data_IF_069361078321
#
_entry.id   IF_069361078321
#
_cell.length_a   1.000
_cell.length_b   1.000
_cell.length_c   1.000
_cell.angle_alpha   90.00
_cell.angle_beta   90.00
_cell.angle_gamma   90.00
#
_symmetry.space_group_name_H-M   'P 1'
#
loop_
_entity.id
_entity.type
_entity.pdbx_description
1 polymer ?
#
# COMPACT_ATOMS: atom_id res chain seq x y z
N UNK A 1 -2.54 -26.31 18.07
CA UNK A 1 -1.76 -27.07 17.54
C UNK A 1 -0.98 -25.87 17.12
N UNK A 2 -0.01 -25.46 17.13
CA UNK A 2 0.58 -24.15 16.44
C UNK A 2 1.30 -24.70 15.45
N UNK A 3 0.54 -24.04 13.93
CA UNK A 3 1.04 -25.11 13.50
C UNK A 3 2.28 -23.69 13.21
N UNK A 4 3.34 -24.36 12.25
CA UNK A 4 4.56 -23.50 11.51
C UNK A 4 4.28 -22.59 10.88
N UNK A 5 3.88 -21.49 11.34
CA UNK A 5 3.64 -20.05 10.64
C UNK A 5 4.28 -20.12 8.89
N UNK A 6 5.22 -20.33 9.28
CA UNK A 6 6.46 -21.05 7.48
C UNK A 6 6.21 -21.97 6.82
N UNK A 7 5.08 -22.76 7.34
CA UNK A 7 4.88 -24.63 6.71
C UNK A 7 4.63 -24.01 5.35
N UNK A 8 3.71 -23.27 4.74
CA UNK A 8 3.30 -23.06 3.69
C UNK A 8 4.24 -22.26 2.66
N UNK A 9 5.44 -21.56 2.75
CA UNK A 9 6.73 -20.98 1.92
C UNK A 9 7.73 -21.64 1.47
N UNK A 10 7.92 -21.31 0.58
CA UNK A 10 9.56 -21.93 0.21
C UNK A 10 10.52 -21.17 0.20
N UNK A 11 11.74 -21.28 0.22
CA UNK A 11 12.95 -20.93 0.23
C UNK A 11 13.03 -19.31 -0.53
N UNK A 12 12.41 -19.87 -1.92
CA UNK A 12 11.39 -18.38 -2.96
C UNK A 12 11.27 -17.11 -2.35
N UNK A 13 10.10 -17.63 -1.50
CA UNK A 13 9.23 -16.20 -0.80
C UNK A 13 9.80 -15.65 -0.25
N UNK A 14 11.41 -15.77 0.73
CA UNK A 14 11.78 -15.27 1.70
C UNK A 14 12.91 -13.74 0.88
N UNK A 15 13.03 -13.00 1.51
CA UNK A 15 14.11 -12.07 0.87
C UNK A 15 15.23 -11.56 1.55
N UNK A 16 16.79 -11.10 0.79
CA UNK A 16 18.16 -11.50 1.21
C UNK A 16 18.23 -11.08 2.77
N UNK A 17 16.99 -10.32 2.99
CA UNK A 17 17.00 -10.48 5.08
C UNK A 17 16.46 -11.63 5.24
N UNK A 18 15.95 -12.60 4.88
CA UNK A 18 14.91 -14.38 5.87
C UNK A 18 13.36 -13.49 6.11
N UNK A 19 13.80 -12.37 5.54
CA UNK A 19 11.84 -11.64 5.51
C UNK A 19 11.24 -12.41 4.50
N UNK A 20 10.06 -12.13 4.80
CA UNK A 20 8.79 -12.73 3.62
C UNK A 20 9.09 -11.74 3.08
N UNK A 21 8.70 -11.86 1.33
CA UNK A 21 8.61 -10.92 0.41
C UNK A 21 7.02 -10.43 0.68
N UNK A 22 7.10 -8.96 0.66
CA UNK A 22 5.48 -8.28 0.50
C UNK A 22 3.97 -8.79 -0.29
N UNK A 23 3.07 -8.78 0.42
CA UNK A 23 2.02 -9.75 0.18
C UNK A 23 1.58 -8.74 -1.13
N UNK A 24 1.43 -9.07 -2.62
CA UNK A 24 1.03 -8.85 -3.69
C UNK A 24 -0.31 -7.95 -3.84
N UNK A 25 -1.39 -7.92 -2.51
CA UNK A 25 -2.81 -7.31 -2.32
C UNK A 25 -2.07 -6.09 -2.01
N UNK A 26 -0.70 -5.98 -0.89
CA UNK A 26 -0.27 -5.02 -0.61
C UNK A 26 -0.25 -3.79 -1.67
N UNK A 27 0.70 -4.15 -2.55
CA UNK A 27 0.66 -3.63 -3.94
C UNK A 27 -0.39 -3.22 -4.56
N UNK A 28 -1.36 -3.71 -4.83
CA UNK A 28 -2.49 -3.51 -5.43
C UNK A 28 -3.30 -2.85 -5.05
N UNK A 29 -3.66 -2.58 -3.30
CA UNK A 29 -4.58 -1.71 -2.23
C UNK A 29 -3.32 -0.33 -2.86
N UNK A 30 -2.40 -0.52 -2.73
CA UNK A 30 -1.60 1.19 -2.94
C UNK A 30 -1.94 1.61 -4.39
N UNK A 31 -1.59 0.55 -5.56
CA UNK A 31 -1.64 0.99 -7.21
C UNK A 31 -3.68 1.20 -7.35
N UNK A 32 -4.30 0.90 -6.98
CA UNK A 32 -5.76 1.61 -6.15
C UNK A 32 -6.16 2.95 -5.74
N UNK A 33 -5.09 3.57 -4.50
CA UNK A 33 -5.04 4.82 -4.13
C UNK A 33 -4.27 5.42 -4.97
N UNK A 34 -3.20 5.20 -4.83
CA UNK A 34 -2.49 6.41 -5.74
C UNK A 34 -2.80 6.75 -7.37
N UNK A 35 -4.01 5.92 -8.13
CA UNK A 35 -4.53 6.08 -9.44
C UNK A 35 -4.60 7.64 -9.46
N UNK A 36 -5.10 8.87 -8.47
CA UNK A 36 -4.80 10.02 -8.37
C UNK A 36 -3.51 10.91 -9.13
N UNK A 37 -2.95 9.98 -8.41
CA UNK A 37 -1.25 10.75 -8.88
C UNK A 37 -1.00 10.02 -9.73
N UNK A 38 -1.17 9.13 -10.29
CA UNK A 38 -1.28 9.16 -11.82
C UNK A 38 -1.81 9.94 -12.57
N UNK A 39 -3.01 9.77 -12.53
CA UNK A 39 -3.64 10.86 -13.28
C UNK A 39 -2.80 12.28 -13.13
N UNK A 40 -2.44 12.56 -11.81
CA UNK A 40 -2.20 14.33 -11.43
C UNK A 40 -0.21 14.39 -12.27
N UNK A 41 0.61 13.05 -12.86
CA UNK A 41 1.20 13.08 -13.10
C UNK A 41 1.14 13.15 -15.11
N UNK A 42 0.21 12.27 -15.78
CA UNK A 42 -0.24 12.72 -16.79
C UNK A 42 -0.31 13.63 -17.35
N UNK A 43 -1.18 14.60 -16.11
CA UNK A 43 -1.73 15.89 -16.68
C UNK A 43 -0.96 16.68 -16.10
N UNK A 44 0.55 16.59 -15.30
CA UNK A 44 1.75 17.55 -15.61
C UNK A 44 2.67 17.58 -16.04
N UNK A 45 2.79 16.28 -17.00
CA UNK A 45 3.50 16.13 -17.90
C UNK A 45 3.08 16.59 -19.59
N UNK A 46 1.73 16.76 -19.54
CA UNK A 46 0.69 17.73 -20.42
C UNK A 46 0.70 19.02 -20.75
N UNK A 47 1.70 19.42 -20.98
CA UNK A 47 1.79 20.83 -20.70
C UNK A 47 1.11 21.81 -21.55
N UNK A 48 0.30 21.64 -22.54
CA UNK A 48 -0.52 21.92 -23.40
C UNK A 48 -2.20 21.54 -22.66
N UNK A 49 -2.68 20.66 -22.49
CA UNK A 49 -4.09 20.65 -21.82
C UNK A 49 -3.65 19.84 -20.54
N UNK A 50 -3.49 20.38 -19.29
CA UNK A 50 -3.37 19.63 -18.23
C UNK A 50 -5.04 19.80 -17.37
N UNK A 51 -5.70 20.56 -17.81
CA UNK A 51 -6.51 20.59 -17.08
C UNK A 51 -7.94 19.42 -17.98
N UNK A 52 -8.06 19.19 -19.28
CA UNK A 52 -8.76 18.21 -19.77
C UNK A 52 -8.03 16.82 -19.63
N UNK A 53 -7.12 16.51 -19.16
CA UNK A 53 -6.99 15.18 -18.59
C UNK A 53 -7.60 15.37 -17.09
N UNK A 54 -7.04 15.98 -16.73
CA UNK A 54 -8.26 15.64 -14.72
C UNK A 54 -9.51 15.66 -15.16
N UNK A 55 -10.57 16.09 -16.17
CA UNK A 55 -12.00 15.87 -16.23
C UNK A 55 -11.99 15.14 -17.60
N UNK A 56 -11.27 14.75 -18.17
CA UNK A 56 -11.61 12.95 -18.20
C UNK A 56 -11.80 11.83 -17.54
N UNK A 57 -11.31 11.95 -16.27
CA UNK A 57 -10.53 11.26 -15.07
C UNK A 57 -12.40 11.26 -14.59
N UNK A 58 -11.96 12.88 -13.86
CA UNK A 58 -12.43 13.19 -12.55
C UNK A 58 -13.33 14.31 -13.44
N UNK A 59 -14.76 14.49 -13.12
CA UNK A 59 -15.77 14.98 -13.56
C UNK A 59 -15.91 16.63 -12.94
N UNK A 60 -15.09 16.52 -11.74
CA UNK A 60 -14.94 17.93 -11.00
C UNK A 60 -13.30 18.10 -10.20
N UNK A 61 -12.69 19.30 -10.59
CA UNK A 61 -11.54 19.41 -9.86
C UNK A 61 -11.48 18.95 -8.25
N UNK A 62 -12.32 19.13 -7.76
CA UNK A 62 -12.37 18.98 -6.12
C UNK A 62 -12.31 17.64 -5.74
N UNK A 63 -12.77 16.95 -6.84
CA UNK A 63 -12.71 15.57 -6.57
C UNK A 63 -11.52 14.97 -6.75
N UNK A 64 -10.91 15.25 -7.75
CA UNK A 64 -9.02 15.11 -7.85
C UNK A 64 -8.34 15.50 -7.08
N UNK A 65 -8.60 16.82 -6.81
CA UNK A 65 -8.20 17.07 -4.95
C UNK A 65 -8.12 16.27 -3.93
N UNK A 66 -9.18 15.73 -3.47
CA UNK A 66 -9.63 15.06 -2.72
C UNK A 66 -8.77 13.69 -3.14
N UNK A 67 -9.14 13.22 -3.98
CA UNK A 67 -8.67 11.79 -4.37
C UNK A 67 -6.78 11.77 -4.06
N UNK A 68 -6.38 13.34 -4.83
CA UNK A 68 -4.97 13.68 -4.12
C UNK A 68 -4.46 13.47 -2.82
N UNK A 69 -5.49 14.01 -2.09
CA UNK A 69 -5.65 13.37 -0.22
C UNK A 69 -5.43 11.77 0.66
N UNK A 70 -6.84 11.21 -0.44
CA UNK A 70 -6.52 9.41 -0.14
C UNK A 70 -5.10 9.07 -0.66
N UNK A 71 -4.59 9.17 -2.03
CA UNK A 71 -3.30 9.35 -2.42
C UNK A 71 -1.89 9.38 -1.73
N UNK A 72 -1.82 10.46 -0.89
CA UNK A 72 -0.91 11.14 0.20
C UNK A 72 -0.80 10.30 0.93
N UNK A 73 -1.54 9.60 1.39
CA UNK A 73 -1.20 8.36 2.55
C UNK A 73 -0.92 7.14 1.93
N UNK A 74 -1.23 6.81 0.51
CA UNK A 74 -0.72 6.11 -0.24
C UNK A 74 0.92 6.38 -0.81
N UNK A 75 1.46 7.65 -0.54
CA UNK A 75 3.09 7.55 -0.83
C UNK A 75 3.51 7.68 0.46
N UNK A 76 2.90 8.23 1.22
CA UNK A 76 3.57 7.74 2.88
C UNK A 76 3.62 6.48 3.19
N UNK A 77 2.84 5.82 2.59
CA UNK A 77 3.27 3.97 2.76
C UNK A 77 4.09 3.45 2.25
N UNK A 78 4.54 4.37 0.31
CA UNK A 78 5.31 4.09 -0.04
C UNK A 78 6.96 4.22 -0.18
N UNK A 79 6.81 5.05 0.95
CA UNK A 79 8.17 5.77 1.76
C UNK A 79 8.47 4.71 2.50
N UNK A 80 7.32 4.87 3.23
CA UNK A 80 8.14 3.81 4.81
C UNK A 80 8.09 2.40 4.03
N UNK A 81 7.68 1.99 2.87
CA UNK A 81 8.19 0.47 2.00
C UNK A 81 9.39 0.69 2.11
N UNK A 82 10.00 1.79 0.89
CA UNK A 82 10.65 2.16 0.35
C UNK A 82 12.22 2.06 1.78
N UNK A 83 11.60 2.79 2.61
CA UNK A 83 12.92 2.89 4.26
C UNK A 83 12.61 1.75 4.60
N UNK A 84 12.39 0.46 4.48
CA UNK A 84 12.15 -0.88 5.00
C UNK A 84 13.38 -1.55 4.75
N UNK A 85 14.24 -0.95 5.17
CA UNK A 85 16.11 -1.60 5.51
C UNK A 85 16.62 -1.66 6.58
N UNK A 86 17.49 -2.72 6.90
CA UNK A 86 18.29 -3.16 8.52
C UNK A 86 18.75 -1.43 8.49
N UNK A 87 18.87 -1.68 9.74
CA UNK A 87 19.33 -0.34 10.52
C UNK A 87 17.79 1.34 10.15
N UNK A 88 17.09 0.74 9.89
CA UNK A 88 16.25 1.79 9.29
C UNK A 88 15.72 2.82 10.50
N UNK A 89 15.22 3.82 10.80
CA UNK A 89 15.12 5.26 11.84
C UNK A 89 13.75 4.27 12.41
N UNK A 90 13.86 4.66 13.50
CA UNK A 90 12.65 3.87 14.68
C UNK A 90 11.16 4.35 14.56
N UNK A 91 10.97 5.73 13.85
CA UNK A 91 9.82 6.28 13.22
C UNK A 91 9.30 5.16 12.02
N UNK A 92 10.38 4.78 11.10
CA UNK A 92 9.59 3.85 10.45
C UNK A 92 9.30 2.47 10.69
N UNK A 93 10.03 2.33 11.62
CA UNK A 93 9.48 0.35 12.18
C UNK A 93 8.32 1.40 12.69
N UNK A 94 8.16 1.95 14.04
CA UNK A 94 6.87 2.05 14.09
C UNK A 94 5.73 2.50 12.95
N UNK A 95 5.62 3.21 11.73
CA UNK A 95 4.60 3.10 11.20
C UNK A 95 4.70 1.94 10.54
N UNK A 96 5.66 1.03 10.28
CA UNK A 96 5.30 -0.10 9.70
C UNK A 96 4.33 -1.29 10.33
N UNK A 97 4.67 -1.40 11.76
CA UNK A 97 3.82 -1.19 12.48
C UNK A 97 2.09 -1.42 12.28
N UNK A 98 1.71 -0.18 12.20
CA UNK A 98 0.57 0.31 11.77
C UNK A 98 0.21 0.29 9.96
N UNK A 99 0.92 -0.02 9.43
CA UNK A 99 0.38 -0.05 7.95
C UNK A 99 -0.37 -0.75 7.45
N UNK A 100 -0.89 -1.37 7.76
CA UNK A 100 -2.53 -1.92 8.06
C UNK A 100 -3.82 -1.38 8.30
N UNK A 101 -3.35 -0.19 9.24
CA UNK A 101 -4.47 0.21 9.98
C UNK A 101 -4.10 2.06 9.29
N UNK A 102 -3.17 2.28 8.68
CA UNK A 102 -3.40 3.46 7.30
C UNK A 102 -3.75 3.17 5.97
N UNK A 103 -3.25 1.72 5.55
CA UNK A 103 -4.07 1.13 4.46
C UNK A 103 -5.34 1.28 4.31
N UNK A 104 -5.92 0.70 5.28
CA UNK A 104 -7.40 0.50 5.29
C UNK A 104 -7.67 2.03 5.69
N UNK A 105 -7.38 3.16 6.59
CA UNK A 105 -7.77 4.20 6.39
C UNK A 105 -7.47 5.09 5.01
N UNK A 106 -6.89 4.61 4.41
CA UNK A 106 -6.67 5.72 2.97
C UNK A 106 -7.75 4.65 2.00
N UNK A 107 -8.03 3.27 2.10
CA UNK A 107 -8.91 3.07 1.61
C UNK A 107 -10.34 3.45 2.06
N UNK A 108 -10.68 3.57 3.09
CA UNK A 108 -12.27 4.09 3.65
C UNK A 108 -12.22 5.90 3.17
N UNK A 109 -10.86 6.47 3.41
CA UNK A 109 -10.91 8.10 3.22
C UNK A 109 -11.72 7.62 1.65
N UNK A 110 -11.01 7.32 0.94
CA UNK A 110 -11.19 6.78 -0.71
C UNK A 110 -13.12 6.36 -0.78
N UNK A 111 -13.48 5.76 -0.42
CA UNK A 111 -14.35 5.24 -0.16
C UNK A 111 -15.50 6.46 -0.12
N UNK A 112 -14.99 6.95 1.36
CA UNK A 112 -15.97 8.27 1.66
C UNK A 112 -15.96 9.51 0.65
N UNK A 113 -14.86 9.69 0.15
CA UNK A 113 -14.63 10.62 -1.31
C UNK A 113 -15.67 10.20 -2.73
N UNK A 114 -15.70 8.89 -2.46
CA UNK A 114 -17.08 8.50 -3.45
C UNK A 114 -18.18 8.78 -3.00
N UNK A 115 -19.03 8.40 -1.90
CA UNK A 115 -19.94 8.55 -1.04
C UNK A 115 -20.24 10.29 -1.11
N UNK A 116 -19.25 10.99 -0.61
CA UNK A 116 -19.57 12.52 -0.68
C UNK A 116 -20.01 12.87 -2.39
N UNK A 117 -19.19 12.24 -3.22
CA UNK A 117 -19.17 12.65 -4.65
C UNK A 117 -20.61 12.46 -5.23
N UNK A 118 -21.23 11.44 -5.07
CA UNK A 118 -22.57 10.65 -5.44
C UNK A 118 -23.29 11.32 -4.75
N UNK A 119 -23.90 11.57 -3.28
CA UNK A 119 -24.92 11.94 -2.47
C UNK A 119 -24.93 13.32 -2.34
N UNK A 120 -24.34 14.21 -2.36
CA UNK A 120 -23.96 15.65 -2.52
C UNK A 120 -23.65 16.12 -3.44
N UNK A 121 -22.88 15.74 -4.28
CA UNK A 121 -22.76 16.47 -5.65
C UNK A 121 -23.30 15.95 -6.48
N UNK A 122 -23.56 14.88 -6.66
CA UNK A 122 -24.56 13.89 -7.76
C UNK A 122 -23.55 13.45 -9.39
N UNK A 123 -22.19 13.56 -9.18
CA UNK A 123 -21.41 13.40 -9.98
C UNK A 123 -20.90 11.88 -10.68
N UNK A 124 -21.39 11.34 -10.13
CA UNK A 124 -21.17 9.59 -9.77
C UNK A 124 -22.30 9.00 -10.13
N UNK A 125 -22.27 7.38 -11.30
CA UNK A 125 -23.46 7.09 -10.83
C UNK A 125 -23.33 6.16 -9.80
N UNK A 126 -24.59 5.27 -9.73
CA UNK A 126 -25.09 4.02 -8.76
C UNK A 126 -24.02 2.95 -8.93
N UNK A 127 -23.77 2.40 -10.18
CA UNK A 127 -23.18 1.47 -10.44
C UNK A 127 -21.40 1.95 -10.17
N UNK A 128 -20.93 2.89 -10.41
CA UNK A 128 -19.58 2.95 -10.04
C UNK A 128 -19.43 3.20 -8.74
N UNK A 129 -20.27 3.76 -8.09
CA UNK A 129 -20.47 3.55 -6.62
C UNK A 129 -20.21 2.39 -5.92
N UNK A 130 -21.11 1.10 -6.58
CA UNK A 130 -21.29 0.02 -6.23
C UNK A 130 -19.53 -1.17 -6.28
N UNK A 131 -19.05 -0.30 -7.40
CA UNK A 131 -17.63 -0.90 -8.19
C UNK A 131 -16.40 -0.54 -7.12
N UNK A 132 -17.24 0.56 -6.75
CA UNK A 132 -15.70 1.20 -5.93
C UNK A 132 -15.96 0.89 -4.41
N UNK A 133 -17.17 0.45 -3.52
CA UNK A 133 -17.30 -0.19 -2.59
C UNK A 133 -16.80 -1.61 -2.86
N UNK A 134 -17.30 -2.44 -3.64
CA UNK A 134 -16.69 -4.02 -3.84
C UNK A 134 -15.29 -4.05 -3.96
N UNK A 135 -14.98 -3.25 -4.68
CA UNK A 135 -13.35 -3.08 -4.64
C UNK A 135 -12.44 -2.88 -3.44
N UNK A 136 -12.86 -2.01 -2.99
CA UNK A 136 -12.17 -1.22 -1.51
C UNK A 136 -13.11 -2.83 -0.38
N UNK A 137 -13.70 -3.06 -0.32
CA UNK A 137 -14.53 -3.93 0.71
C UNK A 137 -13.68 -4.91 0.85
N UNK A 138 -13.18 -5.79 -0.51
CA UNK A 138 -12.70 -6.88 -1.05
C UNK A 138 -11.59 -6.60 -0.69
N UNK A 139 -10.37 -5.56 -0.70
CA UNK A 139 -9.69 -5.18 -0.37
C UNK A 139 -9.09 -5.50 0.50
N UNK A 140 -10.08 -4.49 1.60
CA UNK A 140 -9.74 -4.77 3.14
C UNK A 140 -9.80 -5.86 3.74
N UNK A 141 -11.38 -6.92 3.47
CA UNK A 141 -11.21 -8.27 3.60
C UNK A 141 -10.15 -8.84 3.08
N UNK A 142 -9.76 -8.64 1.93
CA UNK A 142 -8.21 -9.90 2.06
C UNK A 142 -7.05 -9.69 2.57
N UNK A 143 -7.09 -7.51 2.97
CA UNK A 143 -5.80 -6.87 3.71
C UNK A 143 -6.13 -7.96 4.94
N UNK A 144 -7.12 -7.83 5.71
CA UNK A 144 -7.37 -8.76 6.98
C UNK A 144 -7.18 -10.28 6.86
N UNK A 145 -7.92 -10.87 6.05
CA UNK A 145 -7.77 -12.75 6.13
C UNK A 145 -6.24 -12.88 5.42
N UNK A 146 -5.26 -12.09 4.83
CA UNK A 146 -4.00 -12.41 4.56
C UNK A 146 -2.95 -12.44 5.76
N UNK A 147 -3.06 -14.04 5.99
CA UNK A 147 -1.76 -14.58 6.93
C UNK A 147 -0.52 -13.86 6.47
N UNK A 148 -0.24 -13.62 5.07
CA UNK A 148 1.46 -13.34 4.29
C UNK A 148 1.65 -11.88 5.45
N UNK A 149 0.24 -11.13 4.87
CA UNK A 149 0.78 -9.63 5.58
C UNK A 149 0.61 -9.92 7.09
N UNK A 150 -0.21 -10.54 7.78
CA UNK A 150 -0.02 -10.64 9.06
C UNK A 150 1.47 -10.57 9.56
N UNK A 151 2.49 -11.88 9.31
CA UNK A 151 3.87 -11.83 9.15
C UNK A 151 4.29 -10.73 8.87
N UNK A 152 3.93 -10.11 7.75
CA UNK A 152 5.13 -9.45 7.11
C UNK A 152 5.28 -8.13 7.92
N UNK A 153 4.23 -7.80 8.37
CA UNK A 153 3.66 -6.55 9.50
C UNK A 153 4.51 -6.78 10.64
N UNK A 154 4.67 -8.21 11.57
CA UNK A 154 5.41 -8.25 12.26
C UNK A 154 6.66 -8.76 12.24
N UNK A 155 6.89 -9.02 10.94
CA UNK A 155 8.84 -8.78 10.47
C UNK A 155 9.17 -7.14 10.48
N UNK A 156 10.43 -6.95 10.40
CA UNK A 156 11.14 -6.02 9.90
C UNK A 156 12.56 -6.47 9.74
N UNK A 157 13.26 -5.85 8.92
CA UNK A 157 14.55 -6.56 8.20
C UNK A 157 15.81 -6.30 9.40
N UNK A 158 16.33 -7.58 9.92
CA UNK A 158 17.38 -7.10 10.56
C UNK A 158 18.83 -7.52 9.95
N UNK A 159 19.99 -7.01 10.53
CA UNK A 159 21.12 -7.18 10.06
C UNK A 159 21.80 -8.77 10.31
N UNK A 160 21.69 -9.58 9.35
CA UNK A 160 21.75 -11.03 9.55
C UNK A 160 23.58 -11.08 10.99
N UNK A 161 23.49 -12.21 11.60
CA UNK A 161 24.47 -12.12 12.19
C UNK A 161 25.78 -12.82 11.33
N UNK A 162 26.95 -11.88 11.18
CA UNK A 162 28.59 -12.89 10.83
C UNK A 162 28.60 -14.11 10.54
N UNK A 163 28.55 -14.03 9.77
CA UNK A 163 29.42 -16.10 9.58
C UNK A 163 30.51 -15.62 10.41
N UNK A 164 30.78 -16.07 11.69
CA UNK A 164 32.01 -16.43 12.32
C UNK A 164 32.56 -17.21 11.86
N UNK A 165 33.57 -17.23 11.21
CA UNK A 165 34.70 -17.60 10.11
C UNK A 165 35.09 -18.56 11.55
N UNK A 166 34.72 -19.99 11.39
CA UNK A 166 35.76 -20.93 12.60
C UNK A 166 36.72 -20.41 12.08
N UNK A 167 38.09 -19.93 12.97
CA UNK A 167 39.30 -20.08 12.55
C UNK A 167 39.79 -21.74 13.34
N UNK A 168 39.77 -22.27 12.46
CA UNK A 168 40.37 -23.94 12.47
C UNK A 168 41.58 -23.49 12.86
N UNK A 169 41.97 -23.40 14.07
CA UNK A 169 43.71 -23.18 14.75
C UNK A 169 44.21 -24.51 14.31
N UNK A 170 45.04 -24.89 13.19
CA UNK A 170 45.42 -26.75 12.94
C UNK A 170 46.69 -26.37 13.87
N UNK A 171 46.72 -27.53 14.19
CA UNK A 171 47.54 -27.57 15.36
C UNK A 171 49.18 -27.93 14.94
#
# INVERSE_FOLDING_TARGET
MNRHNYSAYSVQDFDHYDCLKISKWVYLSLIFILRGYVVWLMSVTNMKDRVGIIQWIYPETSLFYLSLGSGALGIFIVIVLSLRRPKAKSWVKRSWLHVKGILTLALLFDLIICLVAFFYWHLLSLTWLITQAIIVGGLIIILNSSKKFMINIAEFPEPLPEKKKKVIKLP
#
